data_IF_099683826969
#
_entry.id   IF_099683826969
#
_cell.length_a   1.000
_cell.length_b   1.000
_cell.length_c   1.000
_cell.angle_alpha   90.00
_cell.angle_beta   90.00
_cell.angle_gamma   90.00
#
_symmetry.space_group_name_H-M   'P 1'
#
loop_
_entity.id
_entity.type
_entity.pdbx_description
1 polymer ?
#
# COMPACT_ATOMS: atom_id res chain seq x y z
N UNK A 1 -15.02 -13.90 18.21
CA UNK A 1 -13.31 -13.89 18.89
C UNK A 1 -12.53 -12.80 18.52
N UNK A 2 -12.01 -12.42 19.73
CA UNK A 2 -11.02 -11.09 19.19
C UNK A 2 -9.82 -12.00 18.96
N UNK A 3 -9.00 -11.39 18.20
CA UNK A 3 -7.56 -11.85 17.45
C UNK A 3 -6.88 -11.37 18.62
N UNK A 4 -5.71 -12.04 19.40
CA UNK A 4 -4.87 -11.67 20.08
C UNK A 4 -4.51 -10.79 19.40
N UNK A 5 -3.46 -9.94 20.31
CA UNK A 5 -2.72 -8.31 19.67
C UNK A 5 -1.26 -8.90 19.91
N UNK A 6 -0.34 -8.99 19.45
CA UNK A 6 0.94 -9.59 19.53
C UNK A 6 1.47 -8.56 20.42
N UNK A 7 2.09 -9.03 21.62
CA UNK A 7 3.02 -7.94 22.34
C UNK A 7 4.25 -7.82 21.93
N UNK A 8 4.73 -6.59 22.16
CA UNK A 8 5.99 -6.31 22.02
C UNK A 8 7.00 -7.51 22.87
N UNK A 9 7.00 -8.02 24.16
CA UNK A 9 7.54 -8.99 24.60
C UNK A 9 7.42 -9.88 23.74
N UNK A 10 6.43 -10.67 22.91
CA UNK A 10 6.58 -11.62 22.23
C UNK A 10 6.85 -11.83 20.49
N UNK A 11 7.10 -10.26 20.33
CA UNK A 11 7.76 -10.24 19.10
C UNK A 11 9.41 -10.10 19.70
N UNK A 12 9.91 -9.38 20.90
CA UNK A 12 11.26 -9.84 21.09
C UNK A 12 11.66 -11.24 21.52
N UNK A 13 10.87 -11.90 22.27
CA UNK A 13 10.99 -13.54 22.32
C UNK A 13 11.33 -13.81 20.93
N UNK A 14 10.08 -14.05 20.02
CA UNK A 14 10.10 -14.64 18.91
C UNK A 14 11.48 -14.31 17.80
N UNK A 15 11.87 -13.05 17.51
CA UNK A 15 13.02 -12.77 17.36
C UNK A 15 13.83 -13.43 17.75
N UNK A 16 14.52 -13.05 19.41
CA UNK A 16 15.54 -13.92 19.75
C UNK A 16 15.98 -15.24 19.33
N UNK A 17 14.37 -16.19 19.57
CA UNK A 17 14.29 -17.18 19.20
C UNK A 17 14.92 -17.48 17.50
N UNK A 18 13.86 -16.96 16.71
CA UNK A 18 14.49 -17.53 15.49
C UNK A 18 16.04 -16.98 15.26
N UNK A 19 16.61 -15.66 15.74
CA UNK A 19 18.21 -15.53 15.51
C UNK A 19 18.90 -16.43 16.05
N UNK A 20 18.65 -17.00 16.71
CA UNK A 20 19.59 -18.08 17.89
C UNK A 20 19.46 -19.19 16.37
N UNK A 21 18.02 -20.08 15.94
CA UNK A 21 17.76 -20.71 15.12
C UNK A 21 18.36 -20.91 13.92
N UNK A 22 18.83 -19.36 13.03
CA UNK A 22 19.51 -19.22 12.16
C UNK A 22 21.21 -19.61 12.49
N UNK A 23 21.48 -19.05 13.63
CA UNK A 23 23.18 -18.74 14.21
C UNK A 23 23.40 -20.60 14.11
N UNK A 24 22.35 -21.44 14.49
CA UNK A 24 23.08 -22.62 14.47
C UNK A 24 22.98 -22.80 13.22
N UNK A 25 22.21 -22.72 12.40
CA UNK A 25 22.29 -23.22 11.14
C UNK A 25 23.20 -22.41 10.19
N UNK A 26 24.01 -21.50 10.40
CA UNK A 26 24.95 -20.65 10.01
C UNK A 26 24.28 -19.63 9.08
N UNK A 27 23.33 -19.28 9.71
CA UNK A 27 22.30 -18.05 8.03
C UNK A 27 22.37 -16.83 8.71
N UNK A 28 22.09 -15.92 8.04
CA UNK A 28 22.20 -14.14 8.78
C UNK A 28 21.11 -13.78 9.11
N UNK A 29 20.20 -13.91 9.99
CA UNK A 29 19.11 -13.18 10.51
C UNK A 29 18.44 -12.30 9.05
N UNK A 30 19.28 -11.01 9.05
CA UNK A 30 18.68 -9.55 8.04
C UNK A 30 18.67 -10.30 6.86
N UNK A 31 19.37 -11.04 6.17
CA UNK A 31 18.74 -12.00 5.14
C UNK A 31 18.24 -13.00 4.75
N UNK A 32 18.04 -13.85 6.15
CA UNK A 32 16.13 -14.35 5.93
C UNK A 32 15.10 -13.40 6.16
N UNK A 33 15.37 -12.52 7.01
CA UNK A 33 14.43 -11.37 7.34
C UNK A 33 13.72 -10.86 6.21
N UNK A 34 14.93 -10.74 5.67
CA UNK A 34 14.55 -9.94 3.62
C UNK A 34 13.68 -10.78 3.24
N UNK A 35 14.39 -12.31 2.87
CA UNK A 35 13.48 -13.37 2.10
C UNK A 35 12.39 -13.15 2.81
N UNK A 36 11.91 -13.34 3.84
CA UNK A 36 10.38 -13.22 4.53
C UNK A 36 9.21 -12.09 3.80
N UNK A 37 10.32 -11.10 3.96
CA UNK A 37 9.25 -9.38 2.93
C UNK A 37 8.84 -9.55 1.83
N UNK A 38 10.65 -10.34 0.93
CA UNK A 38 10.42 -10.50 -0.34
C UNK A 38 9.10 -10.89 -0.70
N UNK A 39 8.69 -12.60 -0.05
CA UNK A 39 7.65 -13.28 -0.16
C UNK A 39 6.67 -13.10 0.12
N UNK A 40 6.12 -12.08 1.13
CA UNK A 40 5.07 -11.60 1.16
C UNK A 40 4.81 -10.35 -0.18
N UNK A 41 5.61 -9.37 -0.32
CA UNK A 41 5.90 -9.00 -1.34
C UNK A 41 5.26 -9.58 -2.40
N UNK A 42 5.92 -10.43 -2.66
CA UNK A 42 5.50 -11.40 -4.20
C UNK A 42 4.38 -11.75 -4.34
N UNK A 43 3.90 -12.21 -3.16
CA UNK A 43 2.74 -13.19 -2.75
C UNK A 43 1.42 -12.30 -2.85
N UNK A 44 1.59 -10.60 -2.77
CA UNK A 44 0.87 -9.86 -2.73
C UNK A 44 0.49 -8.69 -3.56
N UNK A 45 1.33 -9.11 -4.60
CA UNK A 45 1.48 -7.73 -5.55
C UNK A 45 0.13 -7.25 -5.97
N UNK A 46 -0.37 -8.32 -6.49
CA UNK A 46 -2.10 -8.02 -6.98
C UNK A 46 -2.89 -7.53 -6.29
N UNK A 47 -2.58 -7.70 -4.57
CA UNK A 47 -3.51 -6.37 -3.65
C UNK A 47 -3.37 -4.97 -4.06
N UNK A 48 -2.29 -4.86 -4.44
CA UNK A 48 -2.18 -3.50 -4.60
C UNK A 48 -2.50 -3.31 -5.92
N UNK A 49 -2.55 -3.74 -7.17
CA UNK A 49 -3.08 -3.37 -8.50
C UNK A 49 -5.07 -3.26 -7.87
N UNK A 50 -5.25 -4.31 -7.57
CA UNK A 50 -6.54 -4.19 -6.93
C UNK A 50 -7.24 -3.14 -5.97
N UNK A 51 -6.71 -2.89 -5.33
CA UNK A 51 -6.87 -1.35 -4.98
C UNK A 51 -6.70 -0.41 -5.46
N UNK A 52 -5.58 0.03 -6.44
CA UNK A 52 -5.48 1.28 -7.40
C UNK A 52 -6.80 1.04 -8.49
N UNK A 53 -7.10 -0.12 -9.17
CA UNK A 53 -8.27 -0.22 -10.12
C UNK A 53 -9.43 0.30 -9.56
N UNK A 54 -9.97 0.16 -8.07
CA UNK A 54 -10.71 0.39 -7.28
C UNK A 54 -10.81 1.89 -6.92
N UNK A 55 -9.58 2.28 -6.53
CA UNK A 55 -9.93 4.04 -6.86
C UNK A 55 -9.81 4.67 -7.75
N UNK A 56 -9.07 4.08 -9.03
CA UNK A 56 -9.59 4.92 -10.25
C UNK A 56 -10.78 4.61 -10.64
N UNK A 57 -11.89 3.18 -10.52
CA UNK A 57 -13.43 3.10 -10.66
C UNK A 57 -14.12 4.23 -10.21
N UNK A 58 -13.40 4.50 -8.57
CA UNK A 58 -14.37 5.16 -7.81
C UNK A 58 -14.06 6.49 -8.41
N UNK A 59 -12.93 7.39 -8.78
CA UNK A 59 -12.49 8.75 -9.50
C UNK A 59 -13.47 8.77 -10.80
N UNK A 60 -14.12 7.59 -11.38
CA UNK A 60 -14.53 7.76 -13.07
C UNK A 60 -16.06 7.62 -12.76
N UNK A 61 -17.06 7.61 -10.92
CA UNK A 61 -18.16 7.87 -10.73
C UNK A 61 -18.57 9.20 -10.74
N UNK A 62 -17.93 10.07 -10.51
CA UNK A 62 -18.00 11.64 -10.19
C UNK A 62 -17.62 12.55 -11.39
N UNK A 63 -18.17 12.01 -13.33
CA UNK A 63 -18.25 12.71 -13.56
C UNK A 63 -19.89 13.24 -13.86
N UNK A 64 -19.93 14.51 -12.83
CA UNK A 64 -21.07 15.22 -13.35
C UNK A 64 -20.55 16.60 -14.27
N UNK A 65 -20.67 16.91 -15.27
CA UNK A 65 -20.67 18.23 -15.91
C UNK A 65 -21.55 17.77 -16.70
N UNK A 66 -22.22 19.36 -17.24
CA UNK A 66 -21.94 20.51 -17.14
C UNK A 66 -22.53 21.62 -16.70
N UNK A 67 -21.87 22.46 -16.13
CA UNK A 67 -22.93 24.19 -15.93
C UNK A 67 -21.60 25.20 -17.14
N UNK A 68 -21.70 25.31 -18.14
CA UNK A 68 -21.27 26.73 -18.04
C UNK A 68 -22.01 27.57 -17.69
N UNK A 69 -21.61 28.80 -17.39
CA UNK A 69 -22.65 30.02 -17.32
C UNK A 69 -22.16 30.47 -18.74
N UNK A 70 -22.77 30.88 -19.22
CA UNK A 70 -22.96 31.74 -20.92
C UNK A 70 -22.56 33.14 -20.11
N UNK A 71 -22.00 34.40 -20.42
CA UNK A 71 -21.95 35.52 -20.45
C UNK A 71 -21.15 36.39 -20.01
N UNK A 72 -20.62 37.09 -20.57
CA UNK A 72 -19.68 38.26 -20.67
C UNK A 72 -19.20 38.97 -21.41
N UNK A 73 -19.68 39.06 -22.92
CA UNK A 73 -20.33 40.36 -23.21
C UNK A 73 -18.73 41.48 -23.41
N UNK A 74 -18.35 41.31 -24.34
CA UNK A 74 -18.06 42.70 -25.26
C UNK A 74 -16.48 43.34 -24.87
N UNK A 75 -15.74 43.50 -25.51
CA UNK A 75 -14.66 44.13 -26.36
C UNK A 75 -14.40 44.02 -27.92
N UNK A 76 -15.17 45.31 -28.19
CA UNK A 76 -15.05 45.45 -29.96
C UNK A 76 -14.14 46.06 -30.08
N UNK A 77 -13.37 46.08 -31.59
CA UNK A 77 -12.60 46.41 -32.52
C UNK A 77 -11.72 47.21 -31.62
N UNK A 78 -10.27 48.00 -32.79
CA UNK A 78 -10.14 47.20 -34.30
C UNK A 78 -8.91 48.26 -34.24
N UNK A 79 -7.79 47.75 -35.27
CA UNK A 79 -7.12 47.98 -36.02
C UNK A 79 -6.06 49.76 -35.71
#
# INVERSE_FOLDING_TARGET
MPIPTVTQRDLKKSRDLVEKLLKVKGESYQNWLHAQHQQFIEGNQELILEALTLFVEEDKGSSRAPERPANLSQSSEVV
#
